data_IF_666630386160
#
_entry.id   IF_666630386160
#
_cell.length_a   1.000
_cell.length_b   1.000
_cell.length_c   1.000
_cell.angle_alpha   90.00
_cell.angle_beta   90.00
_cell.angle_gamma   90.00
#
_symmetry.space_group_name_H-M   'P 1'
#
loop_
_entity.id
_entity.type
_entity.pdbx_description
1 polymer ?
#
# COMPACT_ATOMS: atom_id res chain seq x y z
N UNK A 1 -22.69 18.78 63.14
CA UNK A 1 -21.53 19.05 61.49
C UNK A 1 -21.23 18.12 60.86
N UNK A 2 -22.21 17.85 59.58
CA UNK A 2 -21.99 16.44 58.67
C UNK A 2 -20.88 16.95 57.61
N UNK A 3 -20.01 16.16 57.35
CA UNK A 3 -18.51 16.93 56.62
C UNK A 3 -19.66 16.92 54.97
N UNK A 4 -19.04 18.11 54.60
CA UNK A 4 -19.47 17.95 52.98
C UNK A 4 -19.15 17.56 51.83
N UNK A 5 -19.93 16.92 50.94
CA UNK A 5 -19.48 16.05 50.03
C UNK A 5 -18.27 16.61 49.21
N UNK A 6 -17.40 15.38 48.91
CA UNK A 6 -16.65 15.91 48.02
C UNK A 6 -17.27 15.20 46.33
N UNK A 7 -16.99 16.41 45.56
CA UNK A 7 -17.56 16.34 44.38
C UNK A 7 -16.32 15.05 43.63
N UNK A 8 -17.48 14.10 43.46
CA UNK A 8 -16.92 13.22 42.61
C UNK A 8 -16.00 14.07 41.30
N UNK A 9 -15.00 13.09 41.14
CA UNK A 9 -13.91 13.45 40.02
C UNK A 9 -14.47 13.88 38.89
N UNK A 10 -14.22 14.82 37.99
CA UNK A 10 -15.02 14.90 36.92
C UNK A 10 -13.56 14.31 35.63
N UNK A 11 -14.38 12.79 35.44
CA UNK A 11 -13.55 12.24 34.76
C UNK A 11 -13.22 13.13 33.03
N UNK A 12 -12.05 13.04 32.80
CA UNK A 12 -11.79 14.41 31.24
C UNK A 12 -12.06 12.85 30.60
N UNK A 13 -13.00 12.83 29.58
CA UNK A 13 -13.39 12.05 28.71
C UNK A 13 -12.71 12.34 27.87
N UNK A 14 -11.09 11.82 26.60
CA UNK A 14 -10.77 12.10 26.30
C UNK A 14 -10.96 10.60 25.06
N UNK A 15 -11.85 11.26 23.74
CA UNK A 15 -12.71 10.51 22.54
C UNK A 15 -12.04 11.01 21.43
N UNK A 16 -10.30 9.52 21.18
CA UNK A 16 -9.66 10.37 19.58
C UNK A 16 -11.19 10.01 18.51
N UNK A 17 -11.15 11.41 17.42
CA UNK A 17 -11.40 11.17 16.40
C UNK A 17 -10.53 10.63 15.66
N UNK A 18 -11.27 9.78 14.43
CA UNK A 18 -10.11 8.57 13.56
C UNK A 18 -10.53 9.23 12.41
N UNK A 19 -9.67 9.59 11.65
CA UNK A 19 -9.96 9.80 9.92
C UNK A 19 -10.14 8.24 9.59
N UNK A 20 -10.80 8.31 8.27
CA UNK A 20 -10.60 6.85 7.39
C UNK A 20 -9.43 7.79 6.20
N UNK A 21 -8.67 7.00 6.01
CA UNK A 21 -7.88 6.89 4.60
C UNK A 21 -8.06 5.78 3.25
N UNK A 22 -7.42 6.70 2.09
CA UNK A 22 -7.32 5.68 1.80
C UNK A 22 -5.86 4.69 1.38
N UNK A 23 -5.70 3.64 1.34
CA UNK A 23 -4.75 2.65 1.06
C UNK A 23 -4.87 1.70 -0.39
N UNK A 24 -3.99 1.98 -1.11
CA UNK A 24 -4.14 1.44 -2.84
C UNK A 24 -3.53 1.98 -4.13
N UNK A 25 -3.89 1.46 -4.64
CA UNK A 25 -3.76 1.91 -6.42
C UNK A 25 -5.08 2.73 -6.85
N UNK A 26 -4.71 4.49 -7.58
CA UNK A 26 -5.11 4.61 -8.68
C UNK A 26 -4.57 5.18 -9.34
N UNK A 27 -5.58 4.99 -11.13
CA UNK A 27 -4.96 5.64 -12.21
C UNK A 27 -6.06 6.11 -13.12
N UNK A 28 -5.54 7.46 -13.43
CA UNK A 28 -5.96 8.42 -14.47
C UNK A 28 -5.62 7.99 -15.84
N UNK A 29 -6.36 7.61 -16.83
CA UNK A 29 -5.96 7.59 -17.98
C UNK A 29 -6.62 8.37 -19.09
N UNK A 30 -6.11 8.88 -19.85
CA UNK A 30 -6.58 9.66 -20.99
C UNK A 30 -5.73 9.10 -22.25
N UNK A 31 -6.66 8.79 -23.52
CA UNK A 31 -6.31 8.00 -24.50
C UNK A 31 -6.12 8.95 -25.51
N UNK A 32 -5.91 9.04 -26.26
CA UNK A 32 -5.89 10.03 -27.63
C UNK A 32 -5.16 8.50 -28.84
N UNK A 33 -5.95 9.22 -30.39
CA UNK A 33 -5.81 8.31 -31.28
C UNK A 33 -5.64 8.97 -32.17
N UNK A 34 -4.33 9.06 -33.02
CA UNK A 34 -3.58 9.59 -34.24
C UNK A 34 -4.11 9.35 -35.09
N UNK A 35 -3.97 9.82 -36.69
CA UNK A 35 -4.14 9.71 -38.18
C UNK A 35 -3.91 8.35 -38.38
N UNK A 36 -2.49 8.12 -38.11
CA UNK A 36 -1.89 6.69 -38.48
C UNK A 36 -1.80 5.76 -37.53
N UNK A 37 -3.37 5.68 -36.67
CA UNK A 37 -3.45 4.83 -35.57
C UNK A 37 -2.90 4.25 -34.59
N UNK A 38 -2.08 5.58 -33.91
CA UNK A 38 -1.24 5.14 -32.62
C UNK A 38 -1.75 5.67 -31.29
N UNK A 39 -1.75 5.02 -29.99
CA UNK A 39 -2.25 5.66 -29.19
C UNK A 39 -1.29 6.50 -28.10
N UNK A 40 -1.90 7.77 -28.05
CA UNK A 40 -0.72 8.09 -27.18
C UNK A 40 -2.49 8.17 -25.79
N UNK A 41 -1.57 8.16 -24.98
CA UNK A 41 -1.86 7.94 -23.03
C UNK A 41 -1.03 8.74 -22.40
N UNK A 42 -1.78 9.34 -21.92
CA UNK A 42 -1.63 10.39 -20.73
C UNK A 42 -1.85 9.52 -19.48
N UNK A 43 -1.05 9.23 -18.80
CA UNK A 43 -1.01 8.42 -17.16
C UNK A 43 -1.07 9.10 -15.74
N UNK A 44 -1.45 8.86 -15.19
CA UNK A 44 -1.81 9.40 -13.93
C UNK A 44 -1.58 7.97 -12.64
N UNK A 45 -0.73 7.31 -12.73
CA UNK A 45 -0.71 6.84 -11.54
C UNK A 45 -0.69 7.28 -10.24
N UNK A 46 -1.38 6.48 -9.07
CA UNK A 46 -1.46 7.28 -7.48
C UNK A 46 -1.35 5.79 -6.82
N UNK A 47 -0.07 5.56 -6.10
CA UNK A 47 -0.14 4.54 -4.54
C UNK A 47 0.12 5.28 -3.58
N UNK A 48 -1.22 4.62 -2.54
CA UNK A 48 -0.93 5.17 -1.49
C UNK A 48 -0.93 3.78 -0.59
N UNK A 49 0.69 3.99 0.44
CA UNK A 49 0.79 3.36 1.30
C UNK A 49 0.37 3.28 2.70
N UNK A 50 -0.02 2.80 3.69
CA UNK A 50 -0.07 3.21 5.06
C UNK A 50 0.57 2.40 6.05
N UNK A 51 1.70 2.90 6.74
CA UNK A 51 1.66 2.45 7.77
C UNK A 51 1.46 2.10 9.12
N UNK A 52 0.91 1.85 10.21
CA UNK A 52 0.69 2.02 11.36
C UNK A 52 1.29 2.11 12.61
N UNK A 53 1.53 3.56 12.83
CA UNK A 53 2.96 3.92 13.53
C UNK A 53 2.05 4.54 14.99
N UNK A 54 1.72 3.30 15.91
CA UNK A 54 1.25 3.60 17.27
C UNK A 54 2.52 4.87 17.74
N UNK A 55 1.50 5.34 18.77
CA UNK A 55 2.43 6.54 19.38
C UNK A 55 1.91 6.73 20.95
N UNK A 56 2.75 6.09 21.72
CA UNK A 56 2.35 6.15 23.08
C UNK A 56 1.91 7.78 23.12
N UNK A 57 0.67 8.20 23.74
CA UNK A 57 0.38 9.26 24.28
C UNK A 57 -0.30 9.13 25.74
N UNK A 58 0.85 9.99 26.84
CA UNK A 58 0.25 10.16 28.20
C UNK A 58 -0.67 11.08 28.73
N UNK A 59 -1.75 10.93 29.11
CA UNK A 59 -2.29 11.49 29.38
C UNK A 59 -2.88 12.65 30.28
N UNK A 60 -1.50 12.53 31.28
CA UNK A 60 -1.20 13.29 32.62
C UNK A 60 -1.95 12.34 33.79
N UNK A 61 -2.04 12.70 35.00
CA UNK A 61 -1.76 12.08 36.21
C UNK A 61 -3.26 11.63 36.34
N UNK A 62 -3.52 10.05 36.47
CA UNK A 62 -4.50 9.27 36.52
C UNK A 62 -5.37 8.74 35.27
N UNK A 63 -4.84 8.93 34.02
CA UNK A 63 -5.63 8.60 32.88
C UNK A 63 -4.92 7.85 32.10
N UNK A 64 -3.38 7.39 32.54
CA UNK A 64 -2.41 6.01 32.10
C UNK A 64 -1.49 6.31 30.89
N UNK A 65 -0.52 5.67 30.11
CA UNK A 65 -0.57 5.89 28.86
C UNK A 65 -0.84 4.75 28.07
N UNK A 66 -1.33 4.98 26.44
CA UNK A 66 -2.37 4.46 25.66
C UNK A 66 -1.80 5.01 24.35
N UNK A 67 -1.74 3.36 23.75
CA UNK A 67 -0.95 3.92 22.63
C UNK A 67 -2.27 3.67 21.05
N UNK A 68 -1.96 5.34 21.09
CA UNK A 68 -2.53 5.83 19.43
C UNK A 68 -2.36 5.47 18.22
N UNK A 69 -3.14 4.53 17.36
CA UNK A 69 -2.59 4.49 16.55
C UNK A 69 -3.03 5.15 15.19
N UNK A 70 -1.52 5.96 15.06
CA UNK A 70 -1.32 7.12 13.89
C UNK A 70 -1.32 6.31 12.66
N UNK A 71 -1.85 6.64 11.52
CA UNK A 71 -1.72 6.50 10.80
C UNK A 71 -0.47 7.58 9.39
N UNK A 72 0.39 6.57 9.27
CA UNK A 72 1.20 7.17 8.48
C UNK A 72 0.96 6.90 6.69
N UNK A 73 1.00 8.22 6.09
CA UNK A 73 0.08 7.54 4.33
C UNK A 73 1.75 7.99 3.61
N UNK A 74 1.92 7.03 3.25
CA UNK A 74 2.93 7.65 2.01
C UNK A 74 2.14 7.51 0.73
N UNK A 75 2.20 8.40 0.05
CA UNK A 75 1.75 8.76 -1.65
C UNK A 75 2.63 8.62 -2.65
N UNK A 76 2.87 7.27 -3.29
CA UNK A 76 3.83 7.79 -4.62
C UNK A 76 3.04 8.55 -5.65
N UNK A 77 2.86 9.48 -6.58
CA UNK A 77 2.32 9.90 -7.76
C UNK A 77 3.60 9.94 -8.77
N UNK A 78 2.82 9.70 -10.40
CA UNK A 78 4.07 10.10 -11.59
C UNK A 78 3.11 10.59 -12.58
N UNK A 79 3.84 11.28 -13.36
CA UNK A 79 2.54 11.56 -14.14
C UNK A 79 3.77 11.00 -16.16
N UNK A 80 3.47 10.39 -16.80
CA UNK A 80 3.45 9.65 -17.67
C UNK A 80 2.94 9.70 -19.09
N UNK A 81 3.41 10.50 -20.09
CA UNK A 81 2.94 10.39 -21.64
C UNK A 81 3.65 9.07 -22.37
N UNK A 82 2.44 7.76 -23.15
CA UNK A 82 3.36 6.74 -24.08
C UNK A 82 2.71 6.94 -24.93
N UNK A 83 3.73 6.70 -26.03
CA UNK A 83 2.88 6.28 -27.76
C UNK A 83 3.46 4.46 -27.65
N UNK A 84 1.67 4.27 -27.62
CA UNK A 84 1.68 2.63 -28.09
C UNK A 84 0.81 2.29 -28.88
N UNK A 85 0.86 1.09 -30.26
CA UNK A 85 0.49 0.67 -31.06
C UNK A 85 -0.91 -0.15 -30.37
N UNK A 86 -2.24 -0.57 -30.95
CA UNK A 86 -2.96 -1.54 -30.88
C UNK A 86 -2.60 -3.06 -30.26
N UNK A 87 -3.14 -3.31 -29.25
CA UNK A 87 -2.96 -4.84 -28.66
C UNK A 87 -1.62 -4.93 -28.33
N UNK A 88 -0.30 -3.92 -28.49
CA UNK A 88 0.93 -3.76 -27.60
C UNK A 88 1.21 -3.40 -25.74
N UNK A 89 1.59 -4.30 -25.69
CA UNK A 89 2.25 -4.02 -24.38
C UNK A 89 3.30 -3.06 -24.23
N UNK A 90 2.67 -1.99 -23.54
CA UNK A 90 4.05 -1.31 -23.05
C UNK A 90 3.99 -1.23 -21.59
N UNK A 91 5.47 -0.96 -20.89
CA UNK A 91 5.64 -1.16 -20.10
C UNK A 91 6.07 0.86 -19.09
N UNK A 92 5.37 1.09 -18.80
CA UNK A 92 6.02 2.08 -17.97
C UNK A 92 6.96 2.44 -17.05
N UNK A 93 7.88 2.49 -16.89
CA UNK A 93 8.76 2.23 -16.25
C UNK A 93 9.00 2.36 -14.86
N UNK A 94 9.00 1.72 -13.85
CA UNK A 94 8.88 1.70 -12.44
C UNK A 94 9.64 2.87 -11.52
N UNK A 95 9.23 3.67 -10.59
CA UNK A 95 9.99 4.33 -9.76
C UNK A 95 10.06 2.50 -8.32
N UNK A 96 11.45 2.80 -8.16
CA UNK A 96 12.36 1.83 -7.37
C UNK A 96 12.42 2.72 -6.21
N UNK A 97 12.11 2.75 -5.03
CA UNK A 97 12.51 2.81 -3.75
C UNK A 97 13.22 2.21 -2.96
N UNK A 98 14.49 2.04 -2.64
CA UNK A 98 15.61 1.47 -1.56
C UNK A 98 15.38 2.50 -0.17
N UNK A 99 14.98 1.78 0.77
CA UNK A 99 15.54 2.64 1.98
C UNK A 99 16.31 1.66 3.03
N UNK A 100 17.51 2.23 3.62
CA UNK A 100 17.94 1.51 4.05
C UNK A 100 18.17 2.00 5.77
N UNK A 101 17.82 1.30 6.36
CA UNK A 101 18.17 1.69 7.43
C UNK A 101 19.33 0.94 8.26
N UNK A 102 20.59 1.88 8.87
CA UNK A 102 21.55 1.18 9.78
C UNK A 102 21.38 2.01 11.51
N UNK A 103 20.90 0.46 12.51
CA UNK A 103 21.20 0.76 13.75
C UNK A 103 22.34 0.10 14.56
N UNK A 104 22.98 1.28 15.03
CA UNK A 104 24.35 0.70 15.88
C UNK A 104 23.93 0.83 17.23
N UNK A 105 24.12 -0.40 17.81
CA UNK A 105 23.82 -0.77 19.44
C UNK A 105 25.34 -0.60 19.64
N UNK A 106 25.68 -0.12 21.28
CA UNK A 106 27.05 -0.74 21.03
C UNK A 106 27.25 0.03 23.06
N UNK A 107 28.16 -0.80 23.69
CA UNK A 107 28.55 -0.06 25.48
C UNK A 107 29.29 1.27 25.16
N UNK A 108 28.67 2.00 26.07
CA UNK A 108 29.41 3.80 25.67
C UNK A 108 31.25 3.44 25.84
N UNK A 109 31.61 4.49 25.67
CA UNK A 109 33.00 4.20 25.49
C UNK A 109 34.03 3.38 25.24
N UNK A 110 33.44 1.98 25.44
CA UNK A 110 33.92 0.69 24.55
C UNK A 110 33.81 0.74 23.38
N UNK A 111 32.91 1.07 22.66
CA UNK A 111 32.59 0.83 21.68
C UNK A 111 33.29 1.47 20.15
N UNK A 112 34.22 2.39 20.66
CA UNK A 112 35.33 3.23 19.72
C UNK A 112 36.55 3.18 20.43
N UNK A 113 36.83 2.13 21.13
CA UNK A 113 38.16 1.53 20.99
C UNK A 113 38.81 0.77 19.80
N UNK A 114 39.89 1.92 19.00
CA UNK A 114 40.49 0.47 17.49
C UNK A 114 41.36 -0.69 18.06
N UNK A 115 40.63 -1.57 17.15
CA UNK A 115 40.98 -2.86 17.78
C UNK A 115 40.18 -3.77 18.24
N UNK A 116 39.49 -3.24 19.36
CA UNK A 116 38.10 -4.26 19.85
C UNK A 116 36.88 -3.95 20.29
N UNK A 117 36.54 -2.51 19.86
CA UNK A 117 35.26 -1.68 20.15
C UNK A 117 34.70 -2.41 19.32
N UNK A 118 34.85 -3.36 18.19
CA UNK A 118 34.14 -4.01 17.33
C UNK A 118 33.45 -5.30 17.82
N UNK A 119 34.11 -5.88 18.92
CA UNK A 119 33.29 -6.87 20.10
C UNK A 119 32.10 -5.93 20.63
N UNK A 120 32.13 -4.84 21.41
CA UNK A 120 31.47 -4.31 21.86
C UNK A 120 30.50 -3.10 21.24
N UNK A 121 30.54 -3.37 19.88
CA UNK A 121 29.34 -2.88 19.15
C UNK A 121 28.23 -3.64 18.40
N UNK A 122 27.18 -3.58 17.76
CA UNK A 122 26.37 -4.46 17.27
C UNK A 122 25.43 -3.79 16.23
N UNK A 123 25.64 -3.89 14.86
CA UNK A 123 25.24 -2.80 13.77
C UNK A 123 24.25 -4.15 13.12
N UNK A 124 22.98 -3.41 13.37
CA UNK A 124 22.16 -4.13 12.63
C UNK A 124 21.67 -3.02 11.31
N UNK A 125 22.02 -3.94 10.27
CA UNK A 125 21.43 -3.54 9.14
C UNK A 125 20.26 -4.26 7.94
N UNK A 126 19.11 -3.10 7.67
CA UNK A 126 18.16 -3.18 7.08
C UNK A 126 17.97 -2.84 5.77
N UNK A 127 17.57 -3.50 4.84
CA UNK A 127 17.07 -2.86 3.71
C UNK A 127 15.90 -3.45 3.00
N UNK A 128 15.10 -2.20 2.81
CA UNK A 128 14.23 -2.27 2.26
C UNK A 128 13.88 -2.01 0.94
N UNK A 129 13.40 -2.91 -0.36
CA UNK A 129 13.07 -2.37 -1.68
C UNK A 129 11.76 -2.55 -2.07
N UNK A 130 11.26 -1.55 -2.51
CA UNK A 130 9.47 -1.46 -3.47
C UNK A 130 10.26 -1.34 -4.63
N UNK A 131 9.56 -1.94 -5.77
CA UNK A 131 9.42 -1.68 -7.27
C UNK A 131 7.75 -1.71 -7.61
N UNK A 132 7.53 -0.24 -8.26
CA UNK A 132 6.43 -0.78 -9.20
C UNK A 132 6.36 -0.97 -10.36
N UNK A 133 5.67 -1.28 -10.44
CA UNK A 133 5.85 -1.97 -12.32
C UNK A 133 4.86 -2.22 -13.37
N UNK A 134 4.39 -0.79 -13.90
CA UNK A 134 2.82 -0.68 -14.66
C UNK A 134 3.00 -1.23 -15.66
N UNK A 135 2.02 -2.61 -16.49
CA UNK A 135 2.14 -2.47 -17.78
C UNK A 135 0.47 -2.21 -18.37
N UNK A 136 0.66 -1.94 -19.42
CA UNK A 136 -0.49 -1.44 -20.23
C UNK A 136 -0.55 -1.90 -21.96
N UNK A 137 -1.83 -2.61 -22.02
CA UNK A 137 -2.28 -3.18 -23.26
C UNK A 137 -3.36 -2.00 -23.96
N UNK A 138 -2.61 -0.89 -24.38
CA UNK A 138 -4.36 -0.74 -25.25
C UNK A 138 -4.89 -1.15 -26.07
N UNK A 139 -6.12 -0.94 -26.33
CA UNK A 139 -7.12 -1.91 -27.17
C UNK A 139 -8.19 -0.93 -27.86
N UNK A 140 -8.33 -1.10 -29.27
CA UNK A 140 -9.20 0.35 -29.98
C UNK A 140 -10.32 -0.30 -30.40
N UNK A 141 -11.52 0.22 -30.01
CA UNK A 141 -12.48 -0.23 -30.20
C UNK A 141 -13.47 0.01 -31.21
N UNK A 142 -13.37 -0.17 -32.92
CA UNK A 142 -13.78 0.19 -33.92
C UNK A 142 -15.40 -0.15 -34.17
N UNK A 143 -16.34 0.92 -34.95
CA UNK A 143 -17.82 0.40 -34.61
C UNK A 143 -18.18 -0.80 -35.28
N UNK A 144 -17.48 -1.45 -36.06
CA UNK A 144 -18.11 -2.74 -36.69
C UNK A 144 -17.06 -4.12 -35.10
N UNK A 145 -16.67 -3.43 -34.59
CA UNK A 145 -16.10 -4.65 -33.04
C UNK A 145 -17.57 -5.27 -32.80
N UNK A 146 -16.82 -6.78 -33.14
CA UNK A 146 -18.36 -7.54 -32.65
C UNK A 146 -17.55 -8.39 -31.54
N UNK A 147 -18.21 -7.38 -30.14
CA UNK A 147 -17.86 -7.60 -28.77
C UNK A 147 -18.68 -9.29 -28.27
N UNK A 148 -19.34 -9.74 -29.25
CA UNK A 148 -19.89 -10.75 -28.62
C UNK A 148 -18.62 -12.23 -28.45
N UNK A 149 -17.49 -11.95 -29.35
CA UNK A 149 -16.68 -12.63 -29.63
C UNK A 149 -15.17 -12.96 -28.53
N UNK A 150 -15.00 -11.57 -27.80
CA UNK A 150 -14.63 -11.19 -26.90
C UNK A 150 -15.03 -11.64 -25.53
N UNK A 151 -16.43 -11.91 -25.70
CA UNK A 151 -16.99 -12.12 -24.33
C UNK A 151 -17.36 -13.34 -23.86
N UNK A 152 -17.05 -13.79 -25.46
CA UNK A 152 -17.37 -15.77 -25.66
C UNK A 152 -16.11 -15.74 -24.89
N UNK A 153 -14.59 -15.58 -25.80
CA UNK A 153 -13.47 -16.04 -24.96
C UNK A 153 -12.95 -16.04 -23.59
N UNK A 154 -13.60 -14.65 -23.08
CA UNK A 154 -13.41 -14.40 -21.75
C UNK A 154 -14.08 -15.08 -20.59
N UNK A 155 -15.50 -15.78 -21.31
CA UNK A 155 -16.05 -16.78 -20.39
C UNK A 155 -15.60 -17.92 -20.59
N UNK A 156 -14.73 -18.70 -21.43
CA UNK A 156 -14.07 -19.54 -21.66
C UNK A 156 -12.76 -19.83 -21.08
N UNK A 157 -12.28 -18.53 -21.25
CA UNK A 157 -11.14 -17.98 -20.32
C UNK A 157 -11.50 -17.82 -18.78
N UNK A 158 -12.19 -17.66 -17.62
CA UNK A 158 -13.10 -17.51 -16.89
C UNK A 158 -13.53 -19.09 -16.25
N UNK A 159 -14.19 -19.98 -17.07
CA UNK A 159 -15.02 -21.67 -17.14
C UNK A 159 -13.63 -22.16 -17.01
N UNK A 160 -12.21 -22.10 -17.79
CA UNK A 160 -11.06 -22.74 -18.01
C UNK A 160 -10.36 -22.63 -15.98
N UNK A 161 -10.93 -21.21 -15.74
CA UNK A 161 -10.25 -21.50 -13.94
C UNK A 161 -10.96 -21.69 -13.41
N UNK A 162 -12.14 -22.15 -13.08
CA UNK A 162 -13.54 -22.25 -12.59
C UNK A 162 -13.57 -23.51 -12.39
N UNK A 163 -13.20 -24.15 -13.84
CA UNK A 163 -13.62 -25.54 -13.91
C UNK A 163 -12.65 -27.00 -12.94
N UNK A 164 -11.82 -26.69 -12.30
CA UNK A 164 -10.99 -27.38 -11.20
C UNK A 164 -11.36 -27.35 -10.08
N UNK A 165 -12.37 -26.33 -9.24
CA UNK A 165 -13.14 -26.48 -8.32
C UNK A 165 -14.02 -27.67 -8.36
N UNK A 166 -13.36 -29.39 -7.79
CA UNK A 166 -14.55 -30.44 -7.46
C UNK A 166 -15.42 -29.79 -6.40
N UNK A 167 -16.80 -29.78 -6.25
CA UNK A 167 -17.65 -29.41 -5.61
C UNK A 167 -17.32 -30.46 -4.66
N UNK A 168 -16.95 -29.94 -3.27
CA UNK A 168 -17.12 -30.60 -2.16
C UNK A 168 -18.35 -31.89 -1.86
N UNK A 169 -18.66 -33.01 -2.30
CA UNK A 169 -19.74 -33.49 -1.74
C UNK A 169 -19.94 -33.53 -0.48
N UNK A 170 -20.70 -33.37 0.46
CA UNK A 170 -20.73 -33.31 1.68
C UNK A 170 -21.94 -34.53 1.99
N UNK A 171 -21.05 -35.83 1.25
CA UNK A 171 -21.97 -36.92 1.70
C UNK A 171 -22.07 -37.07 3.30
N UNK A 172 -23.18 -36.26 3.83
CA UNK A 172 -23.89 -36.74 4.96
C UNK A 172 -25.08 -38.18 4.93
N UNK A 173 -24.11 -39.24 5.42
CA UNK A 173 -24.82 -40.33 5.31
C UNK A 173 -24.22 -41.56 6.54
N UNK A 174 -24.45 -40.93 8.09
CA UNK A 174 -24.73 -41.62 8.72
C UNK A 174 -24.81 -40.66 10.25
#
# INVERSE_FOLDING_TARGET
MTPVGGGAPTAIQITPTFNSFFSGVSLDITPQIDEEGNILLHIHPLVSDVQNSPVAFNFGVGAGTQDIPLAKSSINETDTMVRAQDGNIVALGGLMQVQVTNQNSGVPGLQDIPGLGAAFRSTTRTTVKKELVILLKPTVISRDYNWEGDIQESRERIRSYGGEMEPFSSDRSR
#
